data_IF_615181008051
#
_entry.id   IF_615181008051
#
_cell.length_a   1.000
_cell.length_b   1.000
_cell.length_c   1.000
_cell.angle_alpha   90.00
_cell.angle_beta   90.00
_cell.angle_gamma   90.00
#
_symmetry.space_group_name_H-M   'P 1'
#
loop_
_entity.id
_entity.type
_entity.pdbx_description
1 polymer ?
#
# COMPACT_ATOMS: atom_id res chain seq x y z
N UNK A 1 -43.68 -11.40 -43.85
CA UNK A 1 -44.91 -10.73 -44.14
C UNK A 1 -45.82 -11.05 -43.37
N UNK A 2 -46.46 -10.10 -42.20
CA UNK A 2 -48.09 -9.67 -41.70
C UNK A 2 -47.65 -8.96 -40.80
N UNK A 3 -47.96 -7.32 -41.36
CA UNK A 3 -48.37 -6.30 -39.95
C UNK A 3 -49.64 -6.15 -39.38
N UNK A 4 -49.64 -5.73 -38.43
CA UNK A 4 -50.74 -4.76 -37.49
C UNK A 4 -50.49 -5.13 -36.23
N UNK A 5 -51.06 -3.93 -35.55
CA UNK A 5 -51.06 -2.97 -35.56
C UNK A 5 -51.37 -1.85 -33.83
N UNK A 6 -50.85 -0.92 -34.01
CA UNK A 6 -50.77 -0.23 -32.73
C UNK A 6 -52.08 0.44 -32.31
N UNK A 7 -52.56 0.44 -30.83
CA UNK A 7 -53.55 1.44 -30.20
C UNK A 7 -52.94 2.31 -29.22
N UNK A 8 -52.71 3.62 -29.36
CA UNK A 8 -52.40 4.52 -28.26
C UNK A 8 -53.68 4.66 -27.52
N UNK A 9 -53.79 5.14 -26.24
CA UNK A 9 -54.68 5.22 -25.08
C UNK A 9 -53.89 6.70 -24.16
N UNK A 10 -54.75 8.03 -24.52
CA UNK A 10 -54.28 8.74 -24.22
C UNK A 10 -55.04 9.14 -22.42
N UNK A 11 -53.69 9.78 -21.58
CA UNK A 11 -53.91 10.68 -20.88
C UNK A 11 -55.12 10.60 -19.58
N UNK A 12 -54.75 10.66 -18.25
CA UNK A 12 -55.47 11.38 -17.59
C UNK A 12 -54.65 11.87 -16.49
N UNK A 13 -54.55 13.67 -16.22
CA UNK A 13 -53.40 13.92 -15.23
C UNK A 13 -54.52 13.99 -13.98
N UNK A 14 -53.97 14.00 -12.57
CA UNK A 14 -54.05 14.50 -11.56
C UNK A 14 -53.09 14.67 -10.72
N UNK A 15 -53.26 16.41 -10.57
CA UNK A 15 -52.09 16.71 -9.48
C UNK A 15 -52.00 17.13 -8.58
N UNK A 16 -51.29 17.04 -7.54
CA UNK A 16 -50.75 17.23 -5.97
C UNK A 16 -49.74 17.80 -5.94
N UNK A 17 -49.98 19.34 -6.01
CA UNK A 17 -48.97 20.33 -5.46
C UNK A 17 -48.93 20.41 -3.90
N UNK A 18 -47.61 20.24 -3.79
CA UNK A 18 -47.18 20.15 -2.44
C UNK A 18 -45.70 21.47 -2.91
N UNK A 19 -46.15 22.42 -2.56
CA UNK A 19 -45.57 23.47 -2.60
C UNK A 19 -43.83 23.69 -1.88
N UNK A 20 -42.51 23.58 -2.50
CA UNK A 20 -41.08 24.06 -2.13
C UNK A 20 -41.48 25.66 -1.27
N UNK A 21 -41.19 25.19 0.00
CA UNK A 21 -41.52 26.52 0.90
C UNK A 21 -39.39 27.04 0.94
N UNK A 22 -38.69 28.20 -0.03
CA UNK A 22 -37.44 28.67 0.11
C UNK A 22 -37.45 28.90 1.26
N UNK A 23 -37.11 28.53 2.58
CA UNK A 23 -36.38 29.02 3.49
C UNK A 23 -35.62 29.99 3.19
N UNK A 24 -34.92 31.42 3.55
CA UNK A 24 -33.98 31.87 3.13
C UNK A 24 -33.61 31.86 4.60
N UNK A 25 -31.56 31.36 4.71
CA UNK A 25 -30.91 31.20 5.51
C UNK A 25 -30.71 32.67 6.30
N UNK A 26 -30.71 33.09 7.16
CA UNK A 26 -30.42 34.32 8.06
C UNK A 26 -29.14 33.45 8.49
N UNK A 27 -27.71 34.28 8.37
CA UNK A 27 -26.92 34.36 8.91
C UNK A 27 -27.05 34.55 10.29
N UNK A 28 -26.89 33.92 11.16
CA UNK A 28 -26.60 34.55 12.73
C UNK A 28 -25.15 35.23 12.61
N UNK A 29 -24.40 36.10 12.35
CA UNK A 29 -22.75 36.15 13.32
C UNK A 29 -22.96 36.54 14.71
N UNK A 30 -21.78 36.02 14.94
CA UNK A 30 -21.18 35.86 16.20
C UNK A 30 -21.64 33.99 16.94
N UNK A 31 -21.12 33.47 16.98
CA UNK A 31 -20.77 32.40 17.69
C UNK A 31 -19.72 32.59 18.10
N UNK A 32 -18.87 32.18 19.55
CA UNK A 32 -17.38 32.21 19.99
C UNK A 32 -17.08 31.56 19.07
N UNK A 33 -15.84 31.29 18.79
CA UNK A 33 -14.58 29.87 18.41
C UNK A 33 -14.69 29.27 19.63
N UNK A 34 -14.52 27.99 19.28
CA UNK A 34 -14.38 27.16 20.44
C UNK A 34 -12.92 26.57 19.61
N UNK A 35 -12.17 26.74 20.66
CA UNK A 35 -10.54 26.57 20.15
C UNK A 35 -11.10 24.81 20.02
N UNK A 36 -10.40 24.30 18.28
CA UNK A 36 -10.04 22.44 18.56
C UNK A 36 -8.57 22.10 18.88
N UNK A 37 -8.81 21.85 20.14
CA UNK A 37 -7.25 20.91 20.59
C UNK A 37 -7.06 19.61 19.91
N UNK A 38 -5.64 19.19 19.80
CA UNK A 38 -5.22 18.37 18.65
C UNK A 38 -6.26 16.65 18.97
N UNK A 39 -6.70 16.78 17.73
CA UNK A 39 -7.36 15.32 18.06
C UNK A 39 -6.53 14.03 18.19
N UNK A 40 -6.61 13.34 19.11
CA UNK A 40 -5.80 11.89 18.28
C UNK A 40 -5.97 11.09 17.55
N UNK A 41 -5.18 10.90 17.04
CA UNK A 41 -4.73 9.97 15.73
C UNK A 41 -5.66 8.90 16.17
N UNK A 42 -7.03 8.62 15.00
CA UNK A 42 -7.63 7.68 14.67
C UNK A 42 -7.10 6.20 15.35
N UNK A 43 -6.99 5.31 16.24
CA UNK A 43 -6.82 3.70 16.55
C UNK A 43 -7.13 2.85 15.00
N UNK A 44 -6.01 2.68 14.32
CA UNK A 44 -5.55 1.72 13.58
C UNK A 44 -6.82 0.22 13.84
N UNK A 45 -8.07 -0.12 13.12
CA UNK A 45 -8.23 -1.23 13.25
C UNK A 45 -7.22 -2.54 12.89
N UNK A 46 -6.93 -3.52 13.97
CA UNK A 46 -6.38 -4.71 13.31
C UNK A 46 -6.80 -5.31 12.09
N UNK A 47 -6.06 -5.66 11.19
CA UNK A 47 -6.71 -5.92 9.82
C UNK A 47 -6.78 -5.24 9.13
N UNK A 48 -6.75 -3.88 8.90
CA UNK A 48 -6.22 -3.65 7.33
C UNK A 48 -4.82 -2.48 7.24
N UNK A 49 -3.97 -3.08 5.93
CA UNK A 49 -3.01 -2.95 5.60
C UNK A 49 -3.17 -1.01 5.59
N UNK A 50 -2.04 -0.20 6.23
CA UNK A 50 -2.29 1.47 6.10
C UNK A 50 -2.40 1.72 4.43
N UNK A 51 -2.65 3.33 4.08
CA UNK A 51 -2.73 3.49 2.92
C UNK A 51 -1.56 4.45 3.25
N UNK A 52 -0.77 4.44 2.33
CA UNK A 52 0.17 5.90 1.72
C UNK A 52 0.23 6.94 1.13
N UNK A 53 0.62 7.93 1.29
CA UNK A 53 0.86 9.26 0.42
C UNK A 53 0.68 8.95 -1.19
N UNK A 54 1.31 7.73 -1.85
CA UNK A 54 1.55 6.90 -2.86
C UNK A 54 2.82 7.79 -3.83
N UNK A 55 2.39 7.98 -5.00
CA UNK A 55 3.93 8.34 -5.66
C UNK A 55 3.41 9.93 -6.06
N UNK A 56 4.99 10.80 -5.37
CA UNK A 56 5.00 12.47 -5.24
C UNK A 56 5.57 13.01 -6.73
N UNK A 57 5.10 13.84 -7.21
CA UNK A 57 5.99 14.44 -8.66
C UNK A 57 7.42 14.57 -8.34
N UNK A 58 7.58 14.95 -6.60
CA UNK A 58 8.66 15.42 -6.25
C UNK A 58 8.62 14.56 -4.73
N UNK A 59 9.58 13.83 -5.05
CA UNK A 59 9.73 13.09 -3.29
C UNK A 59 10.70 14.24 -2.28
N UNK A 60 10.52 13.92 -1.22
CA UNK A 60 11.41 14.51 -0.27
C UNK A 60 12.35 13.16 0.81
N UNK A 61 12.87 13.43 1.54
CA UNK A 61 13.53 12.54 2.30
C UNK A 61 12.72 11.59 3.64
N UNK A 62 12.07 10.98 3.57
CA UNK A 62 10.74 10.57 4.32
C UNK A 62 11.74 10.39 5.75
N UNK A 63 11.10 10.85 6.74
CA UNK A 63 11.31 10.33 8.16
C UNK A 63 11.37 9.24 8.67
N UNK A 64 12.59 8.31 9.01
CA UNK A 64 12.48 6.90 9.69
C UNK A 64 12.39 7.13 11.59
N UNK A 65 11.69 5.37 11.36
CA UNK A 65 11.75 5.50 12.95
C UNK A 65 12.97 5.99 13.90
N UNK A 66 13.02 5.79 15.18
CA UNK A 66 14.21 6.67 16.12
C UNK A 66 15.16 5.69 15.84
N UNK A 67 16.61 6.15 16.05
CA UNK A 67 17.62 4.65 16.13
C UNK A 67 17.32 3.96 16.99
N UNK A 68 17.54 2.47 17.20
CA UNK A 68 17.14 1.77 17.82
C UNK A 68 15.59 0.81 18.47
N UNK A 69 14.62 1.63 17.37
CA UNK A 69 13.33 1.53 17.82
C UNK A 69 12.41 0.65 17.12
N UNK A 70 13.13 -0.29 16.00
CA UNK A 70 12.53 -1.21 15.48
C UNK A 70 13.44 -2.63 15.42
N UNK A 71 13.03 -3.56 15.57
CA UNK A 71 12.90 -5.20 16.31
C UNK A 71 12.85 -6.16 14.85
N UNK A 72 13.88 -6.68 14.33
CA UNK A 72 13.70 -7.55 13.03
C UNK A 72 13.10 -9.05 14.18
N UNK A 73 12.16 -9.36 13.67
CA UNK A 73 11.81 -10.43 13.32
C UNK A 73 12.17 -11.54 12.96
N UNK A 74 12.15 -13.30 12.53
CA UNK A 74 12.45 -13.98 12.18
C UNK A 74 11.71 -15.66 12.02
N UNK A 75 11.24 -15.73 10.89
CA UNK A 75 10.72 -17.44 10.64
C UNK A 75 11.81 -18.50 11.45
N UNK A 76 11.40 -19.77 11.38
CA UNK A 76 12.07 -20.16 12.08
C UNK A 76 13.09 -20.86 11.40
N UNK A 77 13.50 -21.00 10.35
CA UNK A 77 14.26 -21.09 8.99
C UNK A 77 15.41 -19.51 9.47
N UNK A 78 15.34 -19.01 10.27
CA UNK A 78 16.13 -17.69 9.75
C UNK A 78 15.56 -16.64 9.05
N UNK A 79 14.56 -16.66 8.25
CA UNK A 79 14.85 -15.63 6.94
C UNK A 79 14.21 -14.29 7.91
N UNK A 80 14.50 -12.89 7.62
CA UNK A 80 14.28 -12.17 8.44
C UNK A 80 12.66 -11.35 7.75
N UNK A 81 11.77 -10.85 8.82
CA UNK A 81 10.61 -10.37 8.95
C UNK A 81 10.80 -8.64 9.43
N UNK A 82 10.08 -7.80 9.06
CA UNK A 82 10.13 -6.28 9.61
C UNK A 82 9.62 -6.20 10.71
N UNK A 83 9.85 -5.51 11.36
CA UNK A 83 9.33 -5.36 12.84
C UNK A 83 7.25 -4.57 12.55
N UNK A 84 6.38 -5.39 12.73
CA UNK A 84 5.23 -4.79 12.07
C UNK A 84 4.86 -3.40 13.04
N UNK A 85 5.64 -3.58 13.92
CA UNK A 85 5.02 -1.96 14.40
C UNK A 85 5.67 -0.70 13.55
N UNK A 86 6.85 -0.96 13.29
CA UNK A 86 7.51 -0.21 12.63
C UNK A 86 7.23 -0.17 10.96
N UNK A 87 7.17 -1.25 10.18
CA UNK A 87 6.93 -1.85 8.88
C UNK A 87 6.06 -2.53 8.88
N UNK A 88 4.28 -1.89 9.34
CA UNK A 88 3.28 -2.42 8.82
C UNK A 88 3.14 -2.97 7.56
N UNK A 89 3.87 -2.60 6.53
CA UNK A 89 3.55 -2.28 5.09
C UNK A 89 2.39 -0.76 4.70
N UNK A 90 2.50 -0.33 3.52
CA UNK A 90 1.24 0.26 3.27
C UNK A 90 1.46 0.47 1.72
N UNK A 91 -0.57 0.48 1.33
CA UNK A 91 -0.87 0.36 0.45
C UNK A 91 -0.52 1.95 -0.83
N UNK A 92 0.22 1.68 -1.97
CA UNK A 92 -0.31 2.89 -3.03
C UNK A 92 -1.73 3.29 -3.47
N UNK A 93 -2.27 4.58 -3.08
CA UNK A 93 -3.60 4.88 -3.02
C UNK A 93 -4.01 4.81 -4.78
N UNK A 94 -2.95 5.01 -5.65
CA UNK A 94 -3.08 4.68 -6.98
C UNK A 94 -3.31 3.20 -8.07
N UNK A 95 -2.96 2.46 -6.90
CA UNK A 95 -3.33 1.39 -7.50
C UNK A 95 -4.53 0.62 -6.78
N UNK A 96 -5.47 -0.31 -7.82
CA UNK A 96 -6.38 -0.94 -7.46
C UNK A 96 -6.58 -2.22 -8.15
N UNK A 97 -7.51 -2.92 -7.95
CA UNK A 97 -8.29 -3.89 -8.43
C UNK A 97 -8.71 -3.70 -9.62
N UNK A 98 -9.40 -2.39 -9.88
CA UNK A 98 -10.06 -1.80 -10.72
C UNK A 98 -9.04 -1.21 -11.98
N UNK A 99 -7.85 -0.65 -11.65
CA UNK A 99 -6.64 -0.35 -12.62
C UNK A 99 -5.62 -0.90 -12.91
N UNK A 100 -5.51 -2.64 -12.56
CA UNK A 100 -4.40 -3.35 -13.00
C UNK A 100 -3.42 -2.93 -14.11
N UNK A 101 -4.22 -3.16 -14.94
CA UNK A 101 -3.94 -2.82 -16.49
C UNK A 101 -3.52 -1.95 -16.64
N UNK A 102 -3.33 -0.97 -16.41
CA UNK A 102 -3.07 0.69 -16.28
C UNK A 102 -1.55 1.01 -15.32
N UNK A 103 -1.86 -0.10 -14.14
CA UNK A 103 -0.59 0.35 -13.44
C UNK A 103 0.39 -0.82 -13.13
N UNK A 104 -0.05 -1.93 -11.97
CA UNK A 104 1.05 -2.72 -11.66
C UNK A 104 1.25 -3.78 -13.42
N UNK A 105 0.45 -3.90 -13.65
CA UNK A 105 0.31 -5.24 -14.73
C UNK A 105 1.07 -4.74 -16.18
N UNK A 106 1.31 -3.11 -16.11
CA UNK A 106 1.78 -2.62 -16.73
C UNK A 106 3.20 -2.40 -16.87
N UNK A 107 3.93 -2.74 -18.10
CA UNK A 107 5.50 -2.65 -18.07
C UNK A 107 6.01 -1.33 -17.81
N UNK A 108 6.92 -1.22 -16.76
CA UNK A 108 7.94 -0.43 -16.44
C UNK A 108 6.71 0.82 -15.72
N UNK A 109 6.00 0.01 -15.20
CA UNK A 109 5.37 0.87 -14.10
C UNK A 109 5.79 0.97 -12.57
N UNK A 110 6.37 -0.23 -12.46
CA UNK A 110 7.20 0.29 -11.08
C UNK A 110 8.52 1.49 -10.96
N UNK A 111 8.72 1.25 -12.08
CA UNK A 111 10.01 2.36 -12.66
C UNK A 111 9.85 3.80 -12.94
N UNK A 112 8.47 3.83 -12.91
CA UNK A 112 7.74 5.44 -12.71
C UNK A 112 7.36 5.77 -12.29
N UNK A 113 7.16 5.41 -10.62
CA UNK A 113 6.74 5.53 -9.65
C UNK A 113 8.04 5.51 -8.38
N UNK A 114 9.17 4.78 -9.23
CA UNK A 114 10.34 4.64 -8.25
C UNK A 114 11.23 6.25 -7.26
N UNK A 115 11.16 6.79 -6.22
CA UNK A 115 12.04 7.50 -5.79
C UNK A 115 13.89 7.25 -6.09
N UNK A 116 14.41 8.16 -6.75
CA UNK A 116 15.52 8.29 -6.73
C UNK A 116 16.48 7.99 -5.46
N UNK A 117 17.84 7.30 -5.93
CA UNK A 117 18.26 7.41 -4.86
C UNK A 117 19.21 8.45 -4.24
N UNK A 118 18.87 9.61 -4.45
CA UNK A 118 18.89 10.74 -3.74
C UNK A 118 18.66 10.92 -2.58
N UNK A 119 17.14 10.14 -2.70
CA UNK A 119 16.02 10.24 -1.74
C UNK A 119 16.21 8.58 -0.59
N UNK A 120 16.69 8.04 -1.65
CA UNK A 120 16.43 6.07 -0.42
C UNK A 120 18.08 6.12 0.37
N UNK A 121 18.90 7.04 -0.24
CA UNK A 121 19.69 6.56 0.40
C UNK A 121 20.08 6.99 2.14
N UNK A 122 19.89 8.27 1.92
CA UNK A 122 19.44 8.94 3.51
C UNK A 122 18.61 8.29 4.26
N UNK A 123 17.38 8.11 3.67
CA UNK A 123 16.64 6.85 4.34
C UNK A 123 16.95 5.39 4.73
N UNK A 124 17.61 4.67 3.43
CA UNK A 124 18.02 3.75 4.06
C UNK A 124 19.21 3.48 5.48
N UNK A 125 20.37 4.95 5.13
CA UNK A 125 21.27 4.91 6.23
C UNK A 125 20.80 5.80 7.74
N UNK A 126 18.77 6.22 7.41
CA UNK A 126 18.89 6.22 8.74
C UNK A 126 18.32 5.10 9.39
N UNK A 127 17.51 4.23 8.74
CA UNK A 127 16.65 3.26 8.86
C UNK A 127 17.31 1.99 9.35
N UNK A 128 18.78 1.84 8.63
CA UNK A 128 19.73 0.67 9.26
C UNK A 128 20.09 1.38 10.90
N UNK A 129 20.14 2.44 11.17
CA UNK A 129 19.75 2.97 12.76
C UNK A 129 18.75 2.37 13.45
N UNK A 130 17.24 2.38 12.69
CA UNK A 130 16.26 2.20 13.54
C UNK A 130 16.31 1.42 13.63
N UNK A 131 16.59 -0.04 13.10
CA UNK A 131 16.67 -1.48 13.02
C UNK A 131 18.24 -1.85 13.71
N UNK A 132 19.20 -1.29 14.01
CA UNK A 132 20.41 -1.34 14.78
C UNK A 132 21.26 -2.40 13.69
N UNK A 133 20.97 -2.54 12.60
CA UNK A 133 21.44 -3.28 11.50
C UNK A 133 23.36 -3.00 11.75
N UNK A 134 23.98 -4.27 11.74
CA UNK A 134 25.20 -3.91 12.27
C UNK A 134 26.18 -4.40 11.14
N UNK A 135 25.57 -4.79 9.69
CA UNK A 135 25.75 -5.75 8.87
C UNK A 135 26.53 -5.15 7.76
N UNK A 136 27.20 -5.50 7.02
CA UNK A 136 27.51 -4.49 5.44
C UNK A 136 26.22 -4.03 5.00
N UNK A 137 25.87 -2.45 5.02
CA UNK A 137 25.29 -1.65 4.24
C UNK A 137 24.68 -2.40 2.88
N UNK A 138 26.19 -2.77 1.85
CA UNK A 138 26.21 -3.26 0.72
C UNK A 138 25.40 -4.67 0.40
N UNK A 139 24.96 -5.63 1.85
CA UNK A 139 24.53 -6.84 1.63
C UNK A 139 22.73 -7.15 1.82
N UNK A 140 22.61 -5.59 2.58
CA UNK A 140 21.01 -5.17 2.68
C UNK A 140 20.63 -4.34 1.87
N UNK A 141 19.03 -5.03 1.71
CA UNK A 141 18.43 -4.30 0.70
C UNK A 141 17.35 -2.88 1.84
N UNK A 142 17.11 -2.05 0.85
CA UNK A 142 16.13 -1.01 1.56
C UNK A 142 14.85 -1.20 0.19
N UNK A 143 14.00 -1.93 1.13
CA UNK A 143 13.22 -2.88 0.25
C UNK A 143 11.98 -2.69 0.84
N UNK A 144 10.64 -3.04 -0.20
CA UNK A 144 9.12 -2.72 0.49
C UNK A 144 8.94 -3.82 0.93
N UNK A 145 8.13 -3.83 2.01
CA UNK A 145 7.25 -4.74 2.30
C UNK A 145 6.05 -5.49 1.68
N UNK A 146 5.18 -4.75 1.10
CA UNK A 146 4.53 -4.63 0.17
C UNK A 146 5.40 -4.46 -1.11
N UNK A 147 5.73 -5.19 -2.08
CA UNK A 147 6.43 -5.16 -3.45
C UNK A 147 5.69 -3.73 -4.19
N UNK A 148 6.27 -3.21 -5.02
CA UNK A 148 5.44 -1.90 -6.06
C UNK A 148 4.84 -2.72 -6.45
N UNK A 149 5.52 -4.10 -7.28
CA UNK A 149 4.37 -5.09 -8.25
C UNK A 149 3.35 -5.73 -7.34
N UNK A 150 3.25 -5.49 -6.15
CA UNK A 150 1.52 -5.54 -5.49
C UNK A 150 0.96 -4.22 -5.11
N UNK A 151 1.74 -3.28 -5.11
CA UNK A 151 0.68 -1.54 -5.59
C UNK A 151 1.33 -1.54 -3.99
N UNK A 152 2.52 -1.68 -3.46
CA UNK A 152 2.88 -0.99 -2.32
C UNK A 152 3.11 0.79 -1.97
N UNK A 153 3.21 1.53 -1.65
CA UNK A 153 3.56 2.48 -1.10
C UNK A 153 5.18 2.80 -1.81
N UNK A 154 5.47 3.81 -2.88
CA UNK A 154 6.60 3.84 -3.29
C UNK A 154 7.41 4.46 -1.85
N UNK A 155 7.33 5.44 -1.12
CA UNK A 155 8.18 6.17 -0.60
C UNK A 155 7.70 5.99 1.10
N UNK A 156 6.55 5.26 1.47
CA UNK A 156 6.16 5.33 2.87
C UNK A 156 6.95 4.65 4.24
N UNK A 157 7.69 5.38 4.39
CA UNK A 157 8.45 4.21 5.97
C UNK A 157 8.03 3.48 6.69
N UNK A 158 6.30 3.00 6.51
CA UNK A 158 5.61 2.25 6.85
C UNK A 158 5.69 1.00 5.86
N UNK A 159 5.91 1.20 5.23
CA UNK A 159 6.01 0.10 3.60
C UNK A 159 7.63 -0.34 3.50
N UNK A 160 8.81 0.49 4.10
CA UNK A 160 10.04 -0.30 3.23
C UNK A 160 11.41 -0.49 4.86
N UNK A 161 11.82 -1.32 4.67
CA UNK A 161 12.93 -1.45 5.57
C UNK A 161 14.04 -2.10 5.46
N UNK A 162 15.13 -1.97 6.01
CA UNK A 162 17.08 -2.56 5.65
C UNK A 162 16.37 -4.09 5.68
N UNK A 163 16.23 -4.47 5.14
CA UNK A 163 16.23 -6.01 4.33
C UNK A 163 17.34 -6.81 5.14
N UNK A 164 17.76 -7.43 5.44
CA UNK A 164 19.27 -8.08 5.82
C UNK A 164 19.14 -9.27 4.76
N UNK A 165 19.91 -9.97 4.11
CA UNK A 165 20.60 -10.60 3.64
C UNK A 165 19.75 -12.44 4.33
N UNK A 166 19.37 -13.32 3.34
CA UNK A 166 19.08 -14.37 4.23
C UNK A 166 19.77 -15.09 4.11
N UNK A 167 19.19 -16.51 5.07
CA UNK A 167 20.23 -17.38 5.67
C UNK A 167 21.38 -18.10 4.64
N UNK A 168 22.71 -18.17 4.75
CA UNK A 168 23.20 -18.75 4.05
C UNK A 168 24.61 -17.57 2.92
N UNK A 169 24.12 -16.44 3.13
CA UNK A 169 24.46 -15.78 2.73
C UNK A 169 25.94 -15.35 3.03
N UNK A 170 26.96 -15.25 2.13
CA UNK A 170 28.26 -14.44 2.71
C UNK A 170 29.08 -13.25 2.35
N UNK A 171 29.28 -12.75 3.00
CA UNK A 171 29.73 -11.24 3.65
C UNK A 171 30.09 -10.59 2.22
N UNK A 172 29.97 -9.28 1.72
CA UNK A 172 30.08 -8.63 0.66
C UNK A 172 30.25 -9.15 -1.03
N UNK A 173 29.44 -10.30 -0.97
CA UNK A 173 28.44 -10.92 -2.07
C UNK A 173 26.96 -9.56 -2.29
N UNK A 174 26.65 -8.88 -1.88
CA UNK A 174 26.02 -8.09 -1.78
C UNK A 174 24.13 -9.18 -1.41
N UNK A 175 23.61 -8.71 -2.03
CA UNK A 175 21.83 -8.96 -1.23
C UNK A 175 21.51 -10.36 -1.96
N UNK A 176 21.27 -11.13 -1.23
CA UNK A 176 20.36 -12.47 -1.38
C UNK A 176 18.89 -12.62 -1.02
N UNK A 177 18.10 -12.19 -1.84
CA UNK A 177 16.56 -11.95 -1.24
C UNK A 177 15.73 -12.90 -1.99
N UNK A 178 15.07 -14.20 -1.67
CA UNK A 178 14.49 -14.76 -1.97
C UNK A 178 12.78 -14.26 -1.90
N UNK A 179 12.92 -13.39 -1.38
CA UNK A 179 11.40 -12.70 -1.14
C UNK A 179 11.20 -12.42 -2.82
N UNK A 180 11.82 -11.39 -3.34
CA UNK A 180 11.81 -11.28 -4.88
C UNK A 180 11.14 -12.12 -5.65
N UNK A 181 11.12 -13.29 -5.68
CA UNK A 181 10.76 -14.60 -7.07
C UNK A 181 9.47 -14.96 -5.78
N UNK A 182 9.01 -14.47 -4.76
CA UNK A 182 7.69 -14.92 -4.04
C UNK A 182 6.89 -13.38 -4.53
N UNK A 183 7.41 -12.10 -4.46
CA UNK A 183 6.60 -10.85 -5.43
C UNK A 183 6.58 -11.32 -6.54
N UNK A 184 7.41 -11.20 -7.98
CA UNK A 184 6.96 -12.05 -9.19
C UNK A 184 6.04 -12.87 -9.26
N UNK A 185 5.91 -14.14 -8.88
CA UNK A 185 5.23 -15.20 -8.66
C UNK A 185 3.22 -14.31 -8.27
N UNK A 186 3.58 -13.84 -6.70
CA UNK A 186 2.64 -13.46 -6.68
C UNK A 186 2.07 -12.19 -7.59
N UNK A 187 2.40 -11.26 -8.30
CA UNK A 187 2.72 -9.97 -9.24
C UNK A 187 1.74 -10.77 -10.30
N UNK A 188 2.41 -12.15 -10.81
CA UNK A 188 2.09 -12.75 -11.79
C UNK A 188 0.93 -13.38 -11.92
N UNK A 189 -0.18 -14.13 -10.18
CA UNK A 189 -1.14 -14.57 -10.13
C UNK A 189 -2.08 -13.41 -10.11
N UNK A 190 -1.63 -12.12 -9.26
CA UNK A 190 -2.73 -11.14 -9.58
C UNK A 190 -3.17 -10.55 -10.52
N UNK A 191 -2.13 -10.39 -11.67
CA UNK A 191 -2.09 -9.62 -12.86
C UNK A 191 -2.99 -10.87 -14.04
N UNK A 192 -2.79 -12.46 -14.16
CA UNK A 192 -3.50 -13.36 -14.58
C UNK A 192 -4.94 -13.72 -13.90
N UNK A 193 -5.49 -12.85 -12.64
CA UNK A 193 -6.77 -12.82 -12.10
C UNK A 193 -7.00 -13.99 -11.29
N UNK A 194 -6.00 -15.17 -10.86
CA UNK A 194 -6.09 -16.05 -10.11
C UNK A 194 -5.49 -15.94 -8.26
N UNK A 195 -5.35 -14.73 -8.21
CA UNK A 195 -5.56 -14.25 -6.71
C UNK A 195 -5.95 -13.04 -6.56
N UNK A 196 -6.54 -12.47 -5.97
CA UNK A 196 -7.38 -10.93 -5.41
C UNK A 196 -5.86 -9.83 -4.85
N UNK A 197 -5.19 -8.58 -5.84
CA UNK A 197 -4.84 -7.82 -5.47
C UNK A 197 -4.62 -7.38 -3.46
N UNK A 198 -5.66 -7.92 -2.85
CA UNK A 198 -5.63 -7.59 -1.61
C UNK A 198 -5.51 -8.64 -0.50
N UNK A 199 -5.65 -9.43 -1.11
CA UNK A 199 -5.28 -11.18 -0.85
C UNK A 199 -3.40 -11.60 -0.73
N UNK A 200 -2.96 -11.08 -1.78
CA UNK A 200 -1.32 -11.22 -2.30
C UNK A 200 -0.76 -10.16 -1.07
N UNK A 201 -1.38 -8.89 -0.89
CA UNK A 201 -0.83 -7.37 -0.03
C UNK A 201 -1.16 -8.42 1.60
N UNK A 202 -2.06 -8.59 2.08
CA UNK A 202 -2.26 -8.99 2.98
C UNK A 202 -1.56 -10.16 3.58
N UNK A 203 -1.09 -11.01 2.66
CA UNK A 203 0.28 -12.27 2.34
C UNK A 203 0.70 -12.07 3.12
N UNK A 204 1.75 -11.35 1.80
CA UNK A 204 3.25 -10.56 1.91
C UNK A 204 3.44 -9.69 3.00
N UNK A 205 2.49 -8.45 3.57
CA UNK A 205 2.81 -8.04 4.51
C UNK A 205 2.85 -8.40 5.87
N UNK A 206 2.11 -9.81 5.82
CA UNK A 206 2.04 -10.45 7.46
C UNK A 206 3.49 -11.01 7.26
N UNK A 207 3.76 -12.44 6.10
CA UNK A 207 4.79 -13.22 6.38
C UNK A 207 4.95 -13.40 4.72
N UNK A 208 6.20 -12.81 3.87
CA UNK A 208 6.20 -13.06 2.77
C UNK A 208 6.72 -14.74 2.54
N UNK A 209 7.64 -15.27 3.23
CA UNK A 209 8.24 -16.69 3.24
C UNK A 209 6.94 -18.08 3.19
N UNK A 210 5.41 -17.44 3.62
CA UNK A 210 4.24 -18.41 3.64
C UNK A 210 3.38 -17.65 2.89
N UNK A 211 3.93 -16.25 2.05
CA UNK A 211 2.47 -15.52 1.08
C UNK A 211 1.96 -16.29 -0.11
N UNK A 212 2.64 -17.30 -0.24
CA UNK A 212 2.13 -17.77 -1.81
C UNK A 212 1.65 -19.00 -1.27
N UNK A 213 2.00 -20.10 -0.17
CA UNK A 213 0.95 -20.99 0.54
C UNK A 213 -0.65 -20.21 0.98
N UNK A 214 -0.35 -18.84 1.35
CA UNK A 214 -1.62 -18.27 2.10
C UNK A 214 -2.29 -17.89 1.40
N UNK A 215 -2.23 -18.01 -0.50
CA UNK A 215 -3.23 -17.69 -1.03
C UNK A 215 -3.55 -18.97 -1.80
N UNK A 216 -2.43 -19.91 -1.82
CA UNK A 216 -3.41 -20.97 -2.33
C UNK A 216 -2.21 -21.79 -3.37
N UNK A 217 -1.54 -21.06 -3.75
CA UNK A 217 0.04 -21.56 -5.18
C UNK A 217 0.98 -21.62 -3.71
N UNK A 218 1.72 -22.72 -2.82
CA UNK A 218 2.60 -22.52 -2.64
C UNK A 218 3.82 -22.99 -3.19
N UNK A 219 4.80 -22.65 -2.84
CA UNK A 219 6.43 -22.76 -3.51
C UNK A 219 7.06 -24.07 -4.34
#
# INVERSE_FOLDING_TARGET
MKAHKGLAVALLVVGLIAGCSKEEAKHPANAPAQEVGPQPAPKEKAGTIPVGPGPQGTYTVAAQPAPGSCHYRYTSDKQPLPDSNCTPGATNPKVSAANLADTICKSGYTTSIRPNTTITNPEKAANIKSYGYNGDPRDAEYDHLISLELGGDPNDPRNIWVEPPSPGHQNGNGPNNPKDGVESKLHTLVCSGKVALLDAQVAIATDWTTALAKVGFPS
#
